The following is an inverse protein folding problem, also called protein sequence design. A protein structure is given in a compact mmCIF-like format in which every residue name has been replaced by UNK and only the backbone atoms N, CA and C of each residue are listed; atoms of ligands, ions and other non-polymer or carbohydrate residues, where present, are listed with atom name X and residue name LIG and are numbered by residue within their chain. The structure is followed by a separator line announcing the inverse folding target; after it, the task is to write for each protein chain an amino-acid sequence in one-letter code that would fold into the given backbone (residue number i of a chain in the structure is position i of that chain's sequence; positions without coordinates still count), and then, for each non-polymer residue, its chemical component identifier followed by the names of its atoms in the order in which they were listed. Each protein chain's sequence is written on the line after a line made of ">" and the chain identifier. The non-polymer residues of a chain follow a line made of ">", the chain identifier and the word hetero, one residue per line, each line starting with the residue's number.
data_IF_148634384002
#
_entry.id   IF_148634384002
#
_cell.length_a   1.000
_cell.length_b   1.000
_cell.length_c   1.000
_cell.angle_alpha   90.00
_cell.angle_beta   90.00
_cell.angle_gamma   90.00
#
_symmetry.space_group_name_H-M   'P 1'
#
loop_
_entity.id
_entity.type
_entity.pdbx_description
1 polymer ?
#
# COMPACT_ATOMS: atom_id res chain seq x y z
N UNK A 1 10.36 17.34 -14.03
CA UNK A 1 10.66 19.22 -13.25
C UNK A 1 11.46 18.87 -11.84
N UNK A 2 12.58 19.44 -11.61
CA UNK A 2 13.01 19.14 -10.08
C UNK A 2 11.69 20.47 -9.54
N UNK A 3 11.32 19.12 -8.55
CA UNK A 3 10.23 19.99 -7.63
C UNK A 3 11.88 20.78 -6.81
N UNK A 4 11.39 22.17 -6.24
CA UNK A 4 12.21 23.17 -5.72
C UNK A 4 11.87 22.34 -3.97
N UNK A 5 12.21 21.32 -3.77
CA UNK A 5 12.65 20.71 -2.39
C UNK A 5 12.97 22.02 -1.35
N UNK A 6 13.83 22.96 -1.69
CA UNK A 6 13.90 24.36 -1.10
C UNK A 6 13.07 25.13 -0.43
N UNK A 7 12.38 25.44 -1.54
CA UNK A 7 10.95 25.75 -1.12
C UNK A 7 9.87 25.29 -0.07
N UNK A 8 9.50 23.77 -0.65
CA UNK A 8 8.36 23.07 0.33
C UNK A 8 9.11 23.20 1.35
N UNK A 9 10.02 23.09 1.82
CA UNK A 9 10.88 22.73 3.41
C UNK A 9 10.78 24.20 4.11
N UNK A 10 10.97 25.46 2.95
CA UNK A 10 11.05 26.44 3.25
C UNK A 10 9.20 26.90 3.89
N UNK A 11 8.35 26.87 3.06
CA UNK A 11 6.96 26.74 3.55
C UNK A 11 6.41 25.81 4.99
N UNK A 12 6.53 24.75 4.83
CA UNK A 12 6.08 23.26 5.55
C UNK A 12 6.50 23.27 6.68
N UNK A 13 8.07 23.46 6.72
CA UNK A 13 8.79 23.16 8.11
C UNK A 13 9.57 21.55 8.13
N UNK A 14 9.05 20.76 6.78
CA UNK A 14 8.95 19.36 6.88
C UNK A 14 9.45 18.81 5.50
N UNK A 15 10.50 18.14 5.12
CA UNK A 15 10.69 17.27 4.10
C UNK A 15 10.91 15.54 4.50
N UNK A 16 9.82 15.11 3.53
CA UNK A 16 9.57 13.55 3.50
C UNK A 16 10.15 13.21 2.23
N UNK A 17 11.33 12.21 1.93
CA UNK A 17 11.71 11.70 0.43
C UNK A 17 13.03 11.01 0.06
N UNK A 18 13.03 9.99 -0.82
CA UNK A 18 13.79 9.48 -1.40
C UNK A 18 15.11 9.95 -1.37
N UNK A 19 15.91 9.75 -0.82
CA UNK A 19 17.55 10.12 -1.60
C UNK A 19 18.09 8.83 -1.72
N UNK A 20 19.14 8.97 -3.61
CA UNK A 20 19.74 7.92 -4.02
C UNK A 20 21.07 8.56 -3.94
N UNK A 21 22.56 7.63 -3.16
CA UNK A 21 23.44 8.04 -3.26
C UNK A 21 24.57 6.65 -3.83
N UNK A 22 24.82 6.89 -4.83
CA UNK A 22 25.43 5.76 -4.94
C UNK A 22 24.46 4.58 -5.45
N UNK A 23 24.92 3.21 -4.79
CA UNK A 23 23.97 2.23 -4.16
C UNK A 23 22.72 1.80 -3.14
N UNK A 24 23.28 3.36 -2.66
CA UNK A 24 22.58 3.18 -1.26
C UNK A 24 21.49 3.84 -1.27
N UNK A 25 19.60 3.63 -1.00
CA UNK A 25 18.79 4.38 -1.28
C UNK A 25 18.41 4.56 0.69
N UNK A 26 18.11 5.86 0.31
CA UNK A 26 17.74 6.57 1.92
C UNK A 26 16.45 6.93 2.01
N UNK A 27 15.52 6.69 2.87
CA UNK A 27 14.03 7.91 3.34
C UNK A 27 14.64 8.82 4.69
N UNK A 28 15.07 9.65 4.21
CA UNK A 28 14.97 11.03 4.68
C UNK A 28 13.89 11.69 5.28
N UNK A 29 13.53 12.22 6.24
CA UNK A 29 12.70 12.91 7.16
C UNK A 29 13.70 14.02 7.46
N UNK A 30 13.09 15.29 6.93
CA UNK A 30 13.85 16.75 7.80
C UNK A 30 12.87 17.57 8.17
N UNK A 31 13.00 17.68 9.30
CA UNK A 31 12.02 18.69 10.58
C UNK A 31 12.73 19.43 11.22
N UNK A 32 12.27 20.73 12.04
CA UNK A 32 12.70 21.43 12.43
C UNK A 32 12.37 21.35 13.99
N UNK A 33 13.48 21.61 15.28
CA UNK A 33 13.51 21.68 16.43
C UNK A 33 14.23 22.99 16.97
N UNK A 34 13.33 23.80 17.63
CA UNK A 34 14.18 25.20 18.15
C UNK A 34 14.82 25.67 16.59
N UNK A 35 14.08 25.91 15.95
CA UNK A 35 14.71 26.21 14.59
C UNK A 35 15.66 25.40 13.81
N UNK A 36 16.66 24.44 14.56
CA UNK A 36 17.41 23.60 13.86
C UNK A 36 16.83 22.61 13.34
N UNK A 37 17.64 22.35 11.77
CA UNK A 37 17.13 20.72 11.13
C UNK A 37 17.87 19.70 11.98
N UNK A 38 16.23 18.70 12.03
CA UNK A 38 16.45 17.56 12.18
C UNK A 38 16.87 16.69 11.16
N UNK A 39 17.48 15.64 11.56
CA UNK A 39 18.20 14.46 9.76
C UNK A 39 17.40 13.56 10.65
N UNK A 40 16.17 12.64 10.15
CA UNK A 40 16.15 11.21 10.35
C UNK A 40 16.44 10.27 8.87
N UNK A 41 17.55 9.81 8.96
CA UNK A 41 18.04 8.74 7.80
C UNK A 41 17.43 7.21 8.16
N UNK A 42 16.44 6.57 7.38
CA UNK A 42 16.48 5.17 6.88
C UNK A 42 17.07 4.78 6.04
N UNK A 43 18.33 3.23 6.04
CA UNK A 43 17.99 2.23 4.82
C UNK A 43 17.26 2.03 4.47
N UNK A 44 17.21 2.35 2.97
CA UNK A 44 16.05 1.24 2.30
C UNK A 44 16.98 0.16 1.41
N UNK A 45 16.13 -1.05 2.16
CA UNK A 45 17.35 -1.87 0.94
C UNK A 45 17.07 -2.34 -0.13
N UNK A 46 17.83 -2.31 -1.33
CA UNK A 46 17.46 -2.47 -2.73
C UNK A 46 17.02 -3.66 -3.35
N UNK A 47 17.28 -4.77 -2.24
CA UNK A 47 16.84 -6.31 -2.50
C UNK A 47 15.10 -6.56 -2.03
N UNK A 48 14.49 -6.93 -2.57
CA UNK A 48 13.40 -7.54 -2.85
C UNK A 48 13.36 -9.05 -2.44
N UNK A 49 12.90 -9.37 -1.03
CA UNK A 49 12.94 -10.76 -0.99
C UNK A 49 11.89 -11.49 -1.99
N UNK A 50 12.12 -13.14 -2.06
CA UNK A 50 11.17 -13.23 -3.03
C UNK A 50 9.82 -13.75 -2.05
N UNK A 51 8.91 -13.99 -2.71
CA UNK A 51 7.56 -14.46 -2.20
C UNK A 51 8.29 -15.36 -1.85
N UNK A 52 8.75 -16.68 -1.66
CA UNK A 52 8.74 -17.44 -1.37
C UNK A 52 10.01 -17.68 0.14
N UNK A 53 10.72 -16.55 0.16
CA UNK A 53 11.54 -16.33 0.95
C UNK A 53 10.37 -15.88 2.71
N UNK A 54 9.95 -14.72 2.10
CA UNK A 54 8.97 -14.13 2.71
C UNK A 54 7.96 -15.25 4.09
N UNK A 55 7.29 -16.74 3.25
CA UNK A 55 6.21 -17.39 3.69
C UNK A 55 5.13 -16.52 3.82
N UNK A 56 4.68 -15.68 2.85
CA UNK A 56 2.75 -15.71 2.45
C UNK A 56 2.76 -16.45 1.93
N UNK A 57 1.35 -17.19 2.54
CA UNK A 57 0.67 -17.81 2.12
C UNK A 57 0.37 -18.07 0.49
N UNK A 58 0.38 -18.95 0.09
CA UNK A 58 0.16 -19.53 -1.56
C UNK A 58 -1.35 -18.75 -1.74
N UNK A 59 -2.50 -18.94 -1.24
CA UNK A 59 -3.29 -18.45 -1.28
C UNK A 59 -3.44 -16.88 -1.42
N UNK A 60 -2.86 -15.93 -0.71
CA UNK A 60 -2.16 -14.61 -1.07
C UNK A 60 -1.94 -14.40 -2.70
N UNK A 61 -1.18 -14.91 -3.04
CA UNK A 61 -0.69 -14.65 -4.67
C UNK A 61 -2.11 -15.11 -5.20
N UNK A 62 -2.65 -16.26 -5.13
CA UNK A 62 -4.12 -16.32 -6.11
C UNK A 62 -4.78 -15.33 -6.13
N UNK A 63 -5.26 -14.80 -4.92
CA UNK A 63 -5.99 -13.66 -4.52
C UNK A 63 -5.45 -12.46 -5.47
N UNK A 64 -4.26 -12.09 -5.79
CA UNK A 64 -4.02 -11.40 -6.90
C UNK A 64 -4.26 -11.54 -8.62
N UNK A 65 -4.66 -12.92 -8.68
CA UNK A 65 -5.17 -12.86 -10.39
C UNK A 65 -6.81 -13.17 -10.27
N UNK A 66 -7.07 -11.90 -9.20
CA UNK A 66 -8.89 -11.54 -9.47
C UNK A 66 -8.82 -10.21 -10.24
N UNK A 67 -9.89 -10.45 -11.10
CA UNK A 67 -9.91 -9.41 -12.08
C UNK A 67 -10.43 -7.96 -11.64
N UNK A 68 -11.33 -8.52 -10.12
CA UNK A 68 -11.60 -6.92 -9.74
C UNK A 68 -11.63 -6.95 -8.10
N UNK A 69 -11.50 -6.15 -7.39
CA UNK A 69 -12.02 -5.86 -6.15
C UNK A 69 -10.83 -5.22 -5.06
N UNK A 70 -10.82 -6.04 -3.83
CA UNK A 70 -10.05 -5.39 -2.84
C UNK A 70 -9.27 -6.15 -1.70
N UNK A 71 -7.85 -6.07 -1.85
CA UNK A 71 -6.98 -7.19 -1.33
C UNK A 71 -6.09 -5.92 0.02
N UNK A 72 -6.45 -6.12 0.92
CA UNK A 72 -5.68 -5.45 1.73
C UNK A 72 -4.55 -6.15 2.64
N UNK A 73 -3.36 -5.74 3.01
CA UNK A 73 -2.17 -6.08 3.74
C UNK A 73 -2.42 -5.15 4.75
N UNK A 74 -2.48 -5.56 6.11
CA UNK A 74 -2.90 -4.99 7.17
C UNK A 74 -1.64 -5.57 8.32
N UNK A 75 -1.57 -4.73 9.35
CA UNK A 75 -0.39 -4.78 10.23
C UNK A 75 0.15 -3.63 11.11
N UNK A 76 0.33 -3.68 12.26
CA UNK A 76 1.48 -2.75 12.77
C UNK A 76 2.34 -2.28 12.15
N UNK A 77 3.05 -0.87 12.46
CA UNK A 77 4.35 -0.14 11.94
C UNK A 77 5.54 -1.20 12.11
N UNK A 78 6.28 -1.12 10.98
CA UNK A 78 7.03 -2.93 10.99
C UNK A 78 6.92 -4.20 11.10
N UNK A 79 5.75 -4.00 10.58
CA UNK A 79 5.14 -5.67 9.97
C UNK A 79 5.70 -6.09 9.25
N UNK A 80 6.22 -5.26 8.57
CA UNK A 80 6.93 -6.04 7.03
C UNK A 80 5.59 -5.77 5.62
N UNK A 81 4.80 -4.83 5.89
CA UNK A 81 3.23 -4.85 4.84
C UNK A 81 3.96 -4.52 3.65
N UNK A 82 4.97 -3.19 3.76
CA UNK A 82 5.44 -2.39 2.40
C UNK A 82 6.54 -4.00 1.56
N UNK A 83 6.73 -4.48 2.40
CA UNK A 83 7.86 -5.62 2.31
C UNK A 83 6.61 -6.90 1.45
N UNK A 84 6.09 -7.34 1.90
CA UNK A 84 4.84 -8.16 1.31
C UNK A 84 4.01 -7.57 0.03
N UNK A 85 3.56 -6.10 0.25
CA UNK A 85 3.02 -5.50 -1.10
C UNK A 85 3.86 -5.61 -1.97
N UNK A 86 5.18 -5.13 -1.87
CA UNK A 86 6.36 -4.91 -2.90
C UNK A 86 6.89 -6.54 -3.78
N UNK A 87 6.36 -7.80 -2.76
CA UNK A 87 6.38 -8.78 -3.28
C UNK A 87 5.40 -9.52 -3.84
N UNK A 88 3.73 -8.97 -3.74
CA UNK A 88 3.20 -9.16 -4.85
C UNK A 88 2.85 -8.77 -6.07
N UNK A 89 3.18 -7.23 -5.59
CA UNK A 89 3.56 -6.03 -7.09
C UNK A 89 4.85 -7.23 -8.03
N UNK A 90 5.32 -7.58 -8.06
CA UNK A 90 6.80 -8.41 -8.37
C UNK A 90 6.31 -9.63 -8.83
N UNK A 91 5.30 -10.45 -8.30
CA UNK A 91 4.96 -11.77 -8.41
C UNK A 91 4.07 -11.44 -9.53
N UNK A 92 2.80 -10.52 -9.74
CA UNK A 92 1.77 -9.83 -10.83
C UNK A 92 3.07 -9.39 -11.63
N UNK A 93 4.03 -9.08 -11.50
CA UNK A 93 4.48 -8.35 -13.10
C UNK A 93 5.36 -9.34 -13.59
N UNK A 94 6.33 -10.21 -12.67
CA UNK A 94 6.91 -11.44 -13.50
C UNK A 94 5.63 -12.51 -14.23
N UNK A 95 4.56 -12.67 -13.73
CA UNK A 95 3.62 -13.52 -14.22
C UNK A 95 2.50 -13.04 -15.36
N UNK A 96 2.06 -11.76 -14.89
CA UNK A 96 0.41 -11.49 -15.73
C UNK A 96 0.70 -10.26 -16.64
N UNK A 97 0.37 -9.89 -18.03
CA UNK A 97 0.29 -8.58 -18.46
C UNK A 97 -0.44 -7.66 -18.09
N UNK A 98 -0.46 -6.87 -17.36
CA UNK A 98 -1.21 -6.06 -16.29
C UNK A 98 -0.45 -4.18 -16.46
N UNK A 99 -1.42 -2.93 -16.42
CA UNK A 99 -0.67 -2.06 -16.09
C UNK A 99 -1.01 -1.74 -14.41
N UNK A 100 0.43 -1.76 -13.94
CA UNK A 100 0.07 -1.80 -12.25
C UNK A 100 0.86 0.36 -11.89
N UNK A 101 -0.50 0.73 -11.16
CA UNK A 101 -0.22 2.09 -10.87
C UNK A 101 0.20 2.21 -9.05
N UNK A 102 1.16 2.50 -8.80
CA UNK A 102 1.30 2.78 -7.36
C UNK A 102 1.71 3.99 -6.72
N UNK A 103 0.83 4.01 -5.66
CA UNK A 103 0.73 5.14 -5.42
C UNK A 103 1.50 5.08 -3.31
N UNK A 104 2.66 5.38 -3.64
CA UNK A 104 3.47 5.66 -2.21
C UNK A 104 3.84 7.04 -1.41
N UNK A 105 4.70 6.79 -0.26
CA UNK A 105 5.22 7.64 0.16
C UNK A 105 5.99 7.30 1.51
N UNK A 106 7.69 7.48 1.18
CA UNK A 106 8.21 7.55 -0.45
C UNK A 106 7.86 6.13 -1.33
N UNK A 107 8.34 6.06 -2.36
CA UNK A 107 8.74 4.78 -2.85
C UNK A 107 10.13 4.03 -2.63
N UNK A 108 9.75 2.70 -1.56
CA UNK A 108 10.46 2.33 -1.02
C UNK A 108 11.28 1.24 -1.97
N UNK A 109 10.56 0.42 -2.96
CA UNK A 109 11.09 0.03 -3.96
C UNK A 109 10.91 -0.21 -5.16
N UNK A 110 12.18 0.07 -6.42
CA UNK A 110 11.93 0.75 -7.13
C UNK A 110 11.78 -0.64 -8.23
N UNK A 111 10.37 -0.66 -8.80
CA UNK A 111 10.06 -1.97 -9.84
C UNK A 111 11.04 -1.95 -11.41
N UNK A 112 11.39 -3.08 -11.61
CA UNK A 112 11.25 -2.98 -13.36
C UNK A 112 10.34 -3.73 -14.23
N UNK A 113 10.02 -2.70 -14.62
CA UNK A 113 8.35 -3.42 -15.84
C UNK A 113 8.94 -4.90 -16.44
N UNK A 114 8.55 -5.96 -16.33
CA UNK A 114 8.67 -7.26 -17.31
C UNK A 114 7.48 -7.65 -17.76
N UNK A 115 6.77 -8.46 -17.47
CA UNK A 115 5.11 -8.80 -18.53
C UNK A 115 4.59 -7.76 -18.05
N UNK A 116 4.52 -6.99 -16.92
CA UNK A 116 3.66 -5.95 -16.11
C UNK A 116 4.41 -4.69 -16.75
N UNK A 117 2.83 -3.98 -17.22
CA UNK A 117 4.28 -1.92 -16.94
C UNK A 117 3.86 -1.85 -15.90
N UNK A 118 4.48 -0.93 -14.90
CA UNK A 118 4.60 -0.59 -13.67
C UNK A 118 4.91 1.33 -13.90
N UNK A 119 4.19 1.69 -13.11
CA UNK A 119 4.15 3.25 -13.08
C UNK A 119 4.30 3.32 -11.01
N UNK A 120 4.99 3.93 -11.01
CA UNK A 120 5.18 3.92 -9.36
C UNK A 120 4.86 5.53 -9.33
N UNK A 121 4.05 6.40 -8.60
CA UNK A 121 4.39 7.50 -8.11
C UNK A 121 4.19 7.71 -6.31
N UNK A 122 5.08 8.68 -6.50
CA UNK A 122 5.40 9.77 -4.76
C UNK A 122 4.37 10.12 -4.80
N UNK A 123 3.54 10.23 -3.23
CA UNK A 123 2.42 10.76 -2.32
C UNK A 123 2.87 12.45 -2.14
N UNK A 124 3.01 13.17 -1.62
CA UNK A 124 3.32 14.38 -1.34
C UNK A 124 3.51 16.23 -1.95
N UNK A 125 3.69 17.14 -1.12
CA UNK A 125 3.53 18.41 -1.83
C UNK A 125 5.36 18.42 -2.45
N UNK A 126 4.77 18.75 -3.85
CA UNK A 126 5.81 18.99 -4.60
C UNK A 126 6.24 17.29 -5.58
N UNK A 127 5.70 16.09 -5.19
CA UNK A 127 5.53 14.89 -5.68
C UNK A 127 4.84 14.83 -6.97
N UNK A 128 4.19 13.42 -7.41
CA UNK A 128 3.30 13.32 -8.48
C UNK A 128 1.75 13.13 -8.20
N UNK A 129 1.71 13.08 -7.05
CA UNK A 129 -0.48 13.30 -6.89
C UNK A 129 0.56 13.99 -5.27
N UNK A 130 -0.37 14.90 -5.20
CA UNK A 130 -1.26 15.50 -3.41
C UNK A 130 -1.15 15.04 -2.55
N UNK A 131 -1.81 14.03 -2.79
CA UNK A 131 -2.93 13.00 -1.76
C UNK A 131 -3.14 11.65 -2.52
N UNK A 132 -3.12 11.04 -1.72
CA UNK A 132 -3.94 9.62 -2.13
C UNK A 132 -5.01 9.67 -2.82
N UNK A 133 -5.95 9.88 -2.05
CA UNK A 133 -7.36 10.50 -3.10
C UNK A 133 -6.81 10.50 -4.46
N UNK A 134 -6.75 11.96 -4.62
CA UNK A 134 -6.19 12.43 -6.02
C UNK A 134 -5.32 11.48 -6.72
N UNK A 135 -4.90 10.76 -6.50
CA UNK A 135 -3.86 9.49 -6.92
C UNK A 135 -4.76 8.71 -7.53
N UNK A 136 -5.94 8.29 -6.87
CA UNK A 136 -6.75 7.37 -6.68
C UNK A 136 -7.78 7.64 -7.77
N UNK A 137 -8.07 8.64 -7.76
CA UNK A 137 -9.06 9.34 -8.86
C UNK A 137 -8.45 9.12 -10.38
N UNK A 138 -7.35 9.80 -10.07
CA UNK A 138 -6.26 10.08 -11.27
C UNK A 138 -6.22 8.55 -12.60
N UNK A 139 -5.84 7.22 -11.48
CA UNK A 139 -5.85 6.16 -12.34
C UNK A 139 -6.72 5.54 -13.18
N UNK A 140 -8.24 6.14 -12.40
CA UNK A 140 -9.13 5.64 -14.01
C UNK A 140 -8.98 6.52 -15.14
N UNK A 141 -8.17 7.15 -15.20
CA UNK A 141 -7.89 7.82 -16.13
C UNK A 141 -6.45 7.55 -17.38
N UNK A 142 -6.19 6.86 -16.07
CA UNK A 142 -4.41 6.35 -17.00
C UNK A 142 -4.82 4.83 -17.27
N UNK A 143 -5.44 3.87 -17.15
CA UNK A 143 -6.28 2.69 -17.96
C UNK A 143 -5.39 1.78 -17.18
N UNK A 144 -5.04 1.78 -15.68
CA UNK A 144 -4.64 0.98 -15.03
C UNK A 144 -5.68 -0.95 -14.57
N UNK A 145 -4.97 -1.59 -14.10
CA UNK A 145 -5.93 -2.62 -14.54
C UNK A 145 -5.63 -3.10 -12.58
N UNK A 146 -4.52 -2.70 -12.21
CA UNK A 146 -4.33 -2.68 -11.19
C UNK A 146 -3.72 -1.44 -10.38
N UNK A 147 -4.19 -0.82 -9.01
CA UNK A 147 -4.22 0.00 -8.68
C UNK A 147 -3.57 -0.61 -7.17
N UNK A 148 -2.59 0.24 -6.69
CA UNK A 148 -1.75 -0.35 -5.16
C UNK A 148 -1.22 0.93 -4.37
N UNK A 149 -2.43 1.04 -3.65
CA UNK A 149 -2.35 1.98 -2.50
C UNK A 149 -1.50 1.69 -1.28
N UNK A 150 -0.53 2.58 -0.96
CA UNK A 150 0.71 2.57 -0.02
C UNK A 150 0.04 2.41 1.25
N UNK A 151 -0.90 3.88 1.71
CA UNK A 151 -1.77 3.67 2.98
C UNK A 151 -3.01 3.84 2.45
N UNK A 152 -3.94 3.68 3.12
CA UNK A 152 -5.76 3.68 2.91
C UNK A 152 -5.33 4.34 5.08
N UNK A 153 -5.46 5.62 4.89
CA UNK A 153 -5.35 6.60 6.46
C UNK A 153 -7.05 7.13 6.99
N UNK A 154 -7.62 7.57 5.58
CA UNK A 154 -8.81 8.36 5.93
C UNK A 154 -9.77 8.09 4.97
N UNK A 155 -11.02 8.45 5.41
CA UNK A 155 -12.07 8.12 4.48
C UNK A 155 -12.35 8.32 3.21
N UNK A 156 -11.64 9.90 2.74
CA UNK A 156 -11.57 10.03 1.24
C UNK A 156 -10.69 9.06 0.44
N UNK A 157 -9.86 8.58 0.75
CA UNK A 157 -9.19 7.80 0.45
C UNK A 157 -9.60 6.08 0.16
N UNK A 158 -10.44 5.87 1.49
CA UNK A 158 -11.15 4.62 0.97
C UNK A 158 -12.49 5.05 0.06
N UNK A 159 -12.94 5.84 0.02
CA UNK A 159 -14.24 5.97 -0.58
C UNK A 159 -13.43 5.83 -2.34
N UNK A 160 -12.65 6.13 -1.99
CA UNK A 160 -11.60 6.54 -3.60
C UNK A 160 -11.40 5.07 -4.43
N UNK A 161 -10.60 4.44 -3.06
CA UNK A 161 -10.47 2.96 -3.61
C UNK A 161 -11.82 1.93 -3.68
N UNK A 162 -12.77 2.04 -3.19
CA UNK A 162 -13.99 1.46 -3.28
C UNK A 162 -14.50 1.67 -4.49
N UNK A 163 -14.57 2.73 -4.89
CA UNK A 163 -15.21 2.94 -6.36
C UNK A 163 -14.09 2.74 -7.57
N UNK A 164 -13.51 2.34 -7.21
CA UNK A 164 -11.84 1.92 -8.20
C UNK A 164 -12.21 0.50 -8.36
N UNK A 165 -12.87 -0.40 -6.81
CA UNK A 165 -12.81 -1.26 -6.78
C UNK A 165 -14.21 -2.03 -7.68
N UNK A 166 -14.98 -1.15 -7.66
CA UNK A 166 -16.48 -0.75 -8.14
C UNK A 166 -16.19 -1.17 -9.68
N UNK A 167 -15.32 -0.14 -10.19
CA UNK A 167 -15.33 0.18 -11.39
C UNK A 167 -14.56 -0.85 -12.36
N UNK A 168 -14.33 -1.90 -11.72
CA UNK A 168 -14.01 -3.17 -12.38
C UNK A 168 -11.88 -3.26 -12.27
N UNK A 169 -11.50 -2.18 -11.16
CA UNK A 169 -9.88 -2.62 -11.15
C UNK A 169 -10.02 -3.78 -10.32
N UNK A 170 -8.58 -4.16 -9.77
CA UNK A 170 -8.09 -4.95 -8.51
C UNK A 170 -7.27 -3.77 -8.07
N UNK A 171 -7.94 -3.43 -6.70
CA UNK A 171 -6.98 -2.36 -5.61
C UNK A 171 -6.62 -3.42 -4.67
N UNK A 172 -5.45 -3.12 -4.39
CA UNK A 172 -4.26 -3.19 -3.30
C UNK A 172 -4.27 -2.87 -2.41
N UNK A 173 -4.16 -2.48 -1.19
CA UNK A 173 -4.06 -1.36 -0.20
C UNK A 173 -3.69 -1.71 1.30
N UNK A 174 -2.74 -1.00 1.64
CA UNK A 174 -2.24 -1.45 3.56
C UNK A 174 -3.18 -0.15 4.42
N UNK A 175 -3.52 -1.15 5.49
CA UNK A 175 -4.31 -0.38 6.48
C UNK A 175 -3.16 -0.48 8.12
N UNK A 176 -3.39 -0.11 9.08
CA UNK A 176 -2.22 0.00 10.44
C UNK A 176 -3.66 -0.91 11.24
N UNK A 177 -4.27 -1.73 10.86
CA UNK A 177 -5.34 -3.08 12.07
C UNK A 177 -4.24 -4.13 12.05
N UNK A 178 -4.87 -4.78 12.77
CA UNK A 178 -4.00 -5.77 14.11
C UNK A 178 -4.26 -7.13 13.31
N UNK A 179 -5.99 -6.92 13.12
CA UNK A 179 -6.71 -8.58 12.98
C UNK A 179 -7.56 -8.48 11.75
N UNK A 180 -7.71 -9.15 10.93
CA UNK A 180 -8.71 -9.38 9.55
C UNK A 180 -9.96 -8.47 10.32
N UNK A 181 -10.67 -8.98 11.39
CA UNK A 181 -11.71 -8.37 12.25
C UNK A 181 -11.52 -7.19 12.25
N UNK A 182 -10.93 -6.30 12.67
CA UNK A 182 -10.30 -4.78 13.04
C UNK A 182 -9.94 -4.36 11.76
N UNK A 183 -9.57 -4.94 10.99
CA UNK A 183 -9.55 -4.36 8.88
C UNK A 183 -11.42 -3.88 8.41
N UNK A 184 -12.06 -4.75 9.17
CA UNK A 184 -13.28 -4.19 8.96
C UNK A 184 -14.05 -3.26 9.03
N UNK A 185 -13.73 -3.01 10.75
CA UNK A 185 -14.45 -2.71 11.82
C UNK A 185 -13.80 -1.24 11.10
N UNK A 186 -12.41 -0.97 11.21
CA UNK A 186 -11.80 0.24 10.65
C UNK A 186 -12.73 0.45 9.38
N UNK A 187 -12.85 -0.42 8.15
CA UNK A 187 -13.48 0.41 6.61
C UNK A 187 -14.74 0.88 7.28
N UNK A 188 -15.64 0.32 8.31
CA UNK A 188 -17.17 0.74 8.25
C UNK A 188 -17.09 2.05 9.08
N UNK A 189 -16.04 1.50 9.94
CA UNK A 189 -15.85 3.41 10.80
C UNK A 189 -15.46 4.64 10.02
N UNK A 190 -14.83 4.64 9.00
CA UNK A 190 -14.46 5.93 8.21
C UNK A 190 -15.78 6.61 8.13
N UNK A 191 -16.85 5.99 8.04
CA UNK A 191 -17.89 6.33 7.83
C UNK A 191 -19.13 6.61 9.03
N UNK A 192 -19.71 7.43 8.34
CA UNK A 192 -21.23 7.92 9.37
C UNK A 192 -22.24 6.87 9.62
N UNK A 193 -23.03 6.77 10.58
CA UNK A 193 -23.51 5.41 11.47
C UNK A 193 -25.13 5.62 9.98
N UNK A 194 -25.06 6.28 9.49
CA UNK A 194 -26.40 6.59 8.62
C UNK A 194 -26.22 5.78 7.16
N UNK A 195 -24.32 5.47 6.80
CA UNK A 195 -23.81 4.88 5.42
C UNK A 195 -23.24 3.60 5.93
N UNK A 196 -22.96 2.86 7.15
CA UNK A 196 -22.41 2.26 7.14
C UNK A 196 -22.65 0.95 6.79
N UNK A 197 -24.24 0.33 6.64
CA UNK A 197 -25.20 -0.41 5.80
C UNK A 197 -24.86 -0.67 4.54
N UNK A 198 -25.17 0.33 4.06
CA UNK A 198 -24.65 0.50 2.57
C UNK A 198 -23.11 0.33 2.46
N UNK A 199 -22.19 1.00 2.89
CA UNK A 199 -20.29 0.39 2.75
C UNK A 199 -20.50 -0.84 3.42
N UNK A 200 -20.72 -1.63 4.27
CA UNK A 200 -20.86 -2.84 4.63
C UNK A 200 -21.16 -3.98 3.27
N UNK A 201 -22.10 -3.95 2.41
CA UNK A 201 -22.86 -4.19 1.75
C UNK A 201 -21.71 -4.25 0.47
N UNK A 202 -21.08 -3.40 0.49
CA UNK A 202 -20.33 -2.86 -0.91
C UNK A 202 -18.75 -3.50 -0.59
N UNK A 203 -18.24 -3.58 0.69
CA UNK A 203 -17.22 -4.12 1.25
C UNK A 203 -17.29 -5.45 1.19
N UNK A 204 -18.55 -6.30 1.46
CA UNK A 204 -19.02 -7.63 1.62
C UNK A 204 -18.74 -8.25 -0.29
N UNK A 205 -19.07 -7.70 -1.03
CA UNK A 205 -19.23 -7.48 -2.57
C UNK A 205 -17.87 -7.68 -3.02
N UNK A 206 -16.84 -6.37 -2.66
CA UNK A 206 -15.74 -5.98 -3.09
C UNK A 206 -14.28 -6.75 -2.34
N UNK A 207 -14.68 -6.84 -1.60
CA UNK A 207 -13.69 -7.26 -0.42
C UNK A 207 -13.35 -8.56 -1.21
N UNK A 208 -11.87 -8.92 -1.58
CA UNK A 208 -11.17 -10.47 -2.03
C UNK A 208 -10.44 -10.87 -0.54
N UNK A 209 -10.06 -9.98 -0.14
CA UNK A 209 -8.48 -10.57 0.76
C UNK A 209 -7.72 -9.80 2.16
N UNK A 210 -8.04 -10.12 3.15
CA UNK A 210 -7.88 -9.44 4.07
C UNK A 210 -6.29 -10.42 4.91
N UNK A 211 -5.14 -9.82 4.49
CA UNK A 211 -3.86 -10.23 5.36
C UNK A 211 -3.15 -9.31 6.43
N UNK A 212 -3.41 -9.99 7.60
CA UNK A 212 -3.10 -9.36 8.67
C UNK A 212 -1.69 -9.41 9.10
N UNK A 213 -0.54 -9.06 9.40
CA UNK A 213 0.61 -9.38 9.68
C UNK A 213 1.30 -8.95 10.89
N UNK A 214 2.35 -9.84 11.62
CA UNK A 214 3.10 -9.27 12.69
C UNK A 214 4.26 -10.10 12.08
N UNK A 215 6.06 -9.46 12.58
CA UNK A 215 6.71 -9.91 12.55
C UNK A 215 6.99 -10.94 14.24
N UNK A 216 7.71 -12.01 14.32
CA UNK A 216 7.76 -12.62 15.41
C UNK A 216 9.40 -12.93 15.18
N UNK A 217 10.48 -13.35 16.24
CA UNK A 217 11.44 -13.90 16.37
C UNK A 217 11.06 -15.32 16.15
N UNK A 218 12.12 -16.09 15.17
CA UNK A 218 12.25 -17.45 15.24
C UNK A 218 13.21 -17.91 16.22
N UNK A 219 13.08 -19.14 16.82
CA UNK A 219 14.12 -19.82 17.63
C UNK A 219 15.42 -19.61 17.26
N UNK A 220 16.04 -19.46 16.00
CA UNK A 220 17.53 -18.65 15.11
C UNK A 220 17.17 -17.00 15.21
N UNK A 221 16.56 -16.42 16.02
CA UNK A 221 16.44 -14.91 16.24
C UNK A 221 16.43 -14.05 14.70
N UNK A 222 15.76 -14.80 13.70
CA UNK A 222 15.38 -14.20 12.27
C UNK A 222 14.03 -13.91 13.03
N UNK A 223 13.31 -12.71 12.21
CA UNK A 223 12.33 -12.44 11.92
C UNK A 223 11.35 -13.56 11.08
N UNK A 224 10.16 -14.11 10.96
CA UNK A 224 9.72 -14.41 10.48
C UNK A 224 8.45 -13.90 10.49
N UNK A 225 7.67 -14.12 9.42
CA UNK A 225 5.89 -13.54 8.68
C UNK A 225 5.34 -14.30 9.91
N UNK A 226 4.50 -13.89 10.29
CA UNK A 226 2.80 -14.53 11.00
C UNK A 226 2.03 -14.06 10.70
N UNK A 227 1.44 -14.68 9.38
CA UNK A 227 -0.19 -13.89 8.91
C UNK A 227 -1.19 -14.22 9.70
N UNK A 228 -2.23 -13.41 9.83
CA UNK A 228 -3.67 -13.91 10.00
C UNK A 228 -4.22 -13.76 8.26
N UNK A 229 -4.85 -14.39 7.60
CA UNK A 229 -5.73 -14.46 6.37
C UNK A 229 -7.07 -14.55 6.34
N UNK A 230 -7.90 -14.00 5.76
CA UNK A 230 -8.85 -13.76 5.43
C UNK A 230 -9.44 -13.82 4.33
N UNK A 231 -10.03 -15.12 3.46
CA UNK A 231 -10.86 -15.15 2.31
C UNK A 231 -12.04 -14.95 2.35
N UNK A 232 -12.24 -13.87 1.51
CA UNK A 232 -14.11 -13.09 1.19
C UNK A 232 -14.59 -14.11 0.22
N UNK A 233 -15.17 -15.09 0.44
CA UNK A 233 -16.20 -16.16 -0.51
C UNK A 233 -17.51 -15.35 -0.11
N UNK A 234 -18.28 -16.20 -1.12
CA UNK A 234 -20.00 -16.25 -1.10
C UNK A 234 -20.28 -16.10 0.27
N UNK A 235 -19.88 -17.16 1.38
CA UNK A 235 -20.33 -17.49 2.35
C UNK A 235 -19.85 -16.73 3.59
N UNK A 236 -18.68 -15.74 3.01
CA UNK A 236 -17.99 -14.57 3.72
C UNK A 236 -18.44 -12.94 3.89
N UNK A 237 -19.04 -13.14 2.70
CA UNK A 237 -19.71 -11.88 2.20
C UNK A 237 -21.27 -12.37 2.31
N UNK A 238 -22.10 -13.20 3.04
CA UNK A 238 -23.66 -13.15 3.37
C UNK A 238 -23.59 -13.16 4.67
N UNK A 239 -22.49 -12.67 5.86
CA UNK A 239 -22.58 -12.46 7.42
C UNK A 239 -22.57 -10.99 7.27
#
# INVERSE_FOLDING_TARGET
>A
GNVDKDNVFKETKKLDMSYEFEDIRLRVNISLADEIPIFTLRLIKNELPTYEELGVPDIVRRMTYQPQGLILVTGKTNSGKTTTLNALINEINENQNKKILTLESPVEYKHTSKKSVIVQKEIGAGRDCLCYSDGVKNCLREDCDILVIGEIRDRETMEAAIETAEAGHLVIGTLHTKSCAETIDRMVNFYEIRDQQTVKYLISSLLKLVISQRLLPSKSGKLVLVPEVMVVDNIVSGI
#
